data_IF_905065076051
#
_entry.id   IF_905065076051
#
_cell.length_a   1.000
_cell.length_b   1.000
_cell.length_c   1.000
_cell.angle_alpha   90.00
_cell.angle_beta   90.00
_cell.angle_gamma   90.00
#
_symmetry.space_group_name_H-M   'P 1'
#
loop_
_entity.id
_entity.type
_entity.pdbx_description
1 polymer ?
#
# COMPACT_ATOMS: atom_id res chain seq x y z
N UNK A 1 18.75 -0.78 22.98
CA UNK A 1 18.41 -0.31 21.24
C UNK A 1 17.46 -1.54 20.64
N UNK A 2 16.12 -0.56 19.99
CA UNK A 2 15.27 -1.25 19.12
C UNK A 2 15.81 -1.46 18.03
N UNK A 3 15.90 -3.28 17.46
CA UNK A 3 16.75 -3.55 15.97
C UNK A 3 15.79 -3.03 15.22
N UNK A 4 16.36 -2.04 13.91
CA UNK A 4 15.74 -1.15 12.90
C UNK A 4 16.14 -2.15 11.58
N UNK A 5 15.05 -2.64 10.94
CA UNK A 5 15.26 -3.26 9.63
C UNK A 5 15.73 -2.34 8.55
N UNK A 6 16.13 -2.87 7.81
CA UNK A 6 15.79 -2.37 6.55
C UNK A 6 14.29 -3.15 5.60
N UNK A 7 14.08 -2.50 4.62
CA UNK A 7 13.05 -3.03 4.20
C UNK A 7 12.63 -2.34 2.03
N UNK A 8 12.00 -3.17 1.26
CA UNK A 8 11.93 -2.84 0.66
C UNK A 8 10.40 -2.26 0.25
N UNK A 9 10.11 -1.31 -0.86
CA UNK A 9 9.13 -1.29 -1.27
C UNK A 9 8.16 -0.92 -2.24
N UNK A 10 7.59 -2.53 -2.47
CA UNK A 10 6.97 -3.40 -3.74
C UNK A 10 6.24 -2.45 -4.13
N UNK A 11 5.76 -2.51 -5.24
CA UNK A 11 4.73 -1.72 -5.72
C UNK A 11 3.38 -2.57 -6.26
N UNK A 12 2.38 -3.05 -5.77
CA UNK A 12 0.92 -3.64 -6.21
C UNK A 12 0.12 -2.70 -7.03
N UNK A 13 -0.03 -2.50 -8.27
CA UNK A 13 -1.05 -2.52 -8.80
C UNK A 13 -2.12 -2.74 -9.23
N UNK A 14 -3.69 -1.86 -8.87
CA UNK A 14 -4.82 -2.88 -9.04
C UNK A 14 -5.48 -2.07 -9.75
N UNK A 15 -5.83 -2.58 -11.56
CA UNK A 15 -6.34 -1.68 -12.50
C UNK A 15 -7.13 -2.44 -13.33
N UNK A 16 -8.84 -1.88 -12.78
CA UNK A 16 -9.62 -2.55 -13.93
C UNK A 16 -10.64 -1.55 -14.51
N UNK A 17 -11.28 -2.11 -14.71
CA UNK A 17 -12.43 -1.21 -16.15
C UNK A 17 -13.38 -0.90 -14.98
N UNK A 18 -13.61 0.18 -14.99
CA UNK A 18 -14.86 1.22 -14.15
C UNK A 18 -16.69 1.09 -14.57
N UNK A 19 -16.84 -0.15 -14.70
CA UNK A 19 -18.36 -0.52 -14.85
C UNK A 19 -19.33 0.32 -14.42
N UNK A 20 -19.27 1.14 -13.61
CA UNK A 20 -20.35 1.80 -13.00
C UNK A 20 -20.62 2.93 -13.48
N UNK A 21 -21.94 3.36 -13.66
CA UNK A 21 -22.30 4.93 -14.47
C UNK A 21 -21.83 6.20 -13.84
N UNK A 22 -20.57 5.81 -12.92
CA UNK A 22 -20.26 6.92 -12.26
C UNK A 22 -18.65 7.40 -12.55
N UNK A 23 -18.14 8.55 -12.77
CA UNK A 23 -17.06 8.79 -13.24
C UNK A 23 -15.89 8.78 -12.20
N UNK A 24 -14.88 8.36 -12.57
CA UNK A 24 -13.77 8.41 -11.12
C UNK A 24 -13.42 9.65 -11.60
N UNK A 25 -13.56 10.20 -10.31
CA UNK A 25 -12.89 11.77 -10.28
C UNK A 25 -11.72 12.51 -9.42
N UNK A 26 -10.93 11.75 -9.34
CA UNK A 26 -9.36 11.42 -9.13
C UNK A 26 -8.47 11.31 -10.38
N UNK A 27 -8.74 11.00 -11.78
CA UNK A 27 -7.97 10.66 -12.75
C UNK A 27 -7.35 9.71 -13.47
N UNK A 28 -8.01 8.73 -13.24
CA UNK A 28 -8.72 7.41 -14.19
C UNK A 28 -9.01 7.79 -15.61
N UNK A 29 -8.58 7.27 -16.61
CA UNK A 29 -9.41 7.29 -17.89
C UNK A 29 -10.94 6.67 -17.36
N UNK A 30 -12.02 7.17 -18.07
CA UNK A 30 -13.24 7.52 -17.24
C UNK A 30 -13.58 5.83 -17.32
N UNK A 31 -12.92 5.13 -17.76
CA UNK A 31 -13.18 3.38 -18.40
C UNK A 31 -12.22 2.74 -17.50
N UNK A 32 -11.26 3.48 -16.53
CA UNK A 32 -9.93 2.49 -16.06
C UNK A 32 -9.65 3.01 -14.77
N UNK A 33 -10.31 2.31 -13.57
CA UNK A 33 -9.87 2.61 -12.37
C UNK A 33 -8.76 2.19 -11.91
N UNK A 34 -7.86 2.81 -11.18
CA UNK A 34 -6.06 2.07 -10.63
C UNK A 34 -6.03 2.75 -9.42
N UNK A 35 -6.26 1.46 -8.53
CA UNK A 35 -5.71 1.41 -7.01
C UNK A 35 -4.03 1.07 -6.67
N UNK A 36 -3.63 2.00 -6.01
CA UNK A 36 -2.07 1.90 -5.81
C UNK A 36 -2.28 1.63 -4.90
N UNK A 37 -1.08 0.41 -4.32
CA UNK A 37 -0.68 0.16 -3.15
C UNK A 37 0.59 -0.76 -3.04
N UNK A 38 1.30 -0.54 -1.90
CA UNK A 38 2.62 -0.83 -1.79
C UNK A 38 2.53 -2.02 -0.35
N UNK A 39 3.50 -3.14 -1.05
CA UNK A 39 4.36 -4.00 0.34
C UNK A 39 5.00 -3.04 0.77
N UNK A 40 5.29 -3.29 2.15
CA UNK A 40 7.01 -2.83 2.96
C UNK A 40 7.40 -4.02 3.46
N UNK A 41 8.35 -4.98 2.82
CA UNK A 41 9.03 -6.06 3.52
C UNK A 41 9.79 -6.01 3.80
N UNK A 42 10.68 -6.05 4.99
CA UNK A 42 11.34 -6.31 5.92
C UNK A 42 12.58 -7.59 5.03
N UNK A 43 13.70 -6.76 4.90
CA UNK A 43 14.64 -7.72 3.66
C UNK A 43 14.80 -8.97 4.74
N UNK A 44 15.53 -9.07 5.80
CA UNK A 44 15.98 -10.12 6.93
C UNK A 44 15.06 -10.46 7.56
N UNK A 45 13.56 -10.75 7.45
CA UNK A 45 12.74 -10.74 8.25
C UNK A 45 11.28 -11.47 7.43
N UNK A 46 11.24 -12.79 6.77
CA UNK A 46 10.38 -13.44 6.20
C UNK A 46 9.07 -13.72 6.86
N UNK A 47 7.67 -13.85 6.62
CA UNK A 47 6.72 -13.65 7.08
C UNK A 47 5.34 -14.61 5.91
N UNK A 48 5.02 -15.27 6.62
CA UNK A 48 3.17 -15.44 5.66
C UNK A 48 2.69 -14.68 6.61
N UNK A 49 2.77 -13.92 6.86
CA UNK A 49 1.61 -12.66 7.91
C UNK A 49 2.27 -11.72 7.47
N UNK A 50 1.04 -10.80 7.05
CA UNK A 50 1.10 -9.23 6.61
C UNK A 50 -0.27 -8.36 7.43
N UNK A 51 0.14 -7.06 8.18
CA UNK A 51 -0.22 -6.67 8.38
C UNK A 51 -1.25 -5.11 6.99
N UNK A 52 -2.40 -5.32 6.91
CA UNK A 52 -3.23 -4.41 5.55
C UNK A 52 -3.67 -3.56 6.57
N UNK A 53 -3.38 -2.03 5.77
CA UNK A 53 -3.84 -0.84 6.22
C UNK A 53 -4.89 -0.27 4.61
N UNK A 54 -6.25 0.34 4.87
CA UNK A 54 -6.85 0.73 4.07
C UNK A 54 -7.15 2.16 4.43
N UNK A 55 -7.54 3.13 3.46
CA UNK A 55 -7.16 4.71 3.90
C UNK A 55 -8.11 5.19 2.40
N UNK A 56 -9.39 5.74 2.55
CA UNK A 56 -10.08 6.44 1.43
C UNK A 56 -9.24 7.83 1.46
N UNK A 57 -8.26 7.74 1.78
CA UNK A 57 -6.75 8.86 1.70
C UNK A 57 -5.05 8.44 0.95
N UNK A 58 -5.36 8.61 -0.19
CA UNK A 58 -3.93 8.60 -0.96
C UNK A 58 -2.88 9.32 -0.02
N UNK A 59 -1.86 8.58 -0.55
CA UNK A 59 -0.59 9.07 0.08
C UNK A 59 -0.44 8.37 1.97
N UNK A 60 -0.97 7.95 2.66
CA UNK A 60 -1.03 7.26 3.82
C UNK A 60 0.54 6.15 3.60
N UNK A 61 0.68 5.63 2.49
CA UNK A 61 1.33 4.48 2.62
C UNK A 61 2.91 5.21 2.94
N UNK A 62 2.95 7.27 3.23
CA UNK A 62 4.22 6.92 3.03
C UNK A 62 4.05 7.89 5.07
N UNK A 63 2.87 7.41 5.95
CA UNK A 63 3.14 7.90 7.44
C UNK A 63 4.23 7.25 8.23
N UNK A 64 4.21 7.94 9.00
CA UNK A 64 5.40 7.79 10.00
C UNK A 64 5.17 6.26 10.24
N UNK A 65 3.73 5.75 10.60
CA UNK A 65 3.54 4.79 11.38
C UNK A 65 4.10 3.31 10.59
N UNK A 66 3.10 3.65 9.23
CA UNK A 66 3.72 2.50 7.90
C UNK A 66 5.08 2.41 7.96
N UNK A 67 5.95 2.82 7.84
CA UNK A 67 7.29 2.79 7.88
C UNK A 67 8.06 2.57 9.18
N UNK A 68 7.13 2.96 10.18
CA UNK A 68 7.71 2.58 11.69
C UNK A 68 7.43 0.61 11.65
N UNK A 69 5.92 0.10 11.42
CA UNK A 69 5.87 -1.17 11.45
C UNK A 69 7.17 -2.10 10.27
N UNK A 70 7.18 -1.56 9.52
CA UNK A 70 8.47 -1.94 8.59
C UNK A 70 9.71 -2.25 9.29
N UNK A 71 9.78 -0.90 9.71
CA UNK A 71 11.63 -0.96 10.07
C UNK A 71 11.70 -1.86 11.33
N UNK A 72 10.65 -1.76 12.09
CA UNK A 72 10.28 -3.33 13.70
C UNK A 72 10.28 -4.74 12.93
N UNK A 73 10.11 -4.59 11.33
CA UNK A 73 10.32 -6.54 11.38
C UNK A 73 9.03 -6.93 10.75
N UNK A 74 7.94 -6.24 10.72
CA UNK A 74 6.51 -6.29 10.05
C UNK A 74 6.40 -6.20 8.89
N UNK A 75 5.70 -7.29 7.91
CA UNK A 75 5.51 -6.68 6.48
C UNK A 75 3.72 -6.28 6.55
N UNK A 76 3.93 -5.13 5.57
CA UNK A 76 3.11 -4.17 5.66
C UNK A 76 2.60 -3.62 4.35
N UNK A 77 1.26 -4.17 3.72
CA UNK A 77 0.40 -3.71 2.95
C UNK A 77 -0.27 -2.42 3.56
N UNK A 78 -0.16 -1.26 2.28
CA UNK A 78 -1.18 -0.54 2.25
C UNK A 78 -1.72 -0.10 1.22
N UNK A 79 -2.72 -0.38 0.80
CA UNK A 79 -4.24 -0.08 -0.17
C UNK A 79 -4.22 1.33 0.04
N UNK A 80 -4.02 1.94 -0.96
CA UNK A 80 -5.19 3.00 -2.05
C UNK A 80 -6.73 2.52 -2.34
N UNK A 81 -7.23 2.95 -1.42
CA UNK A 81 -9.28 2.61 -1.83
C UNK A 81 -9.76 4.02 -2.49
N UNK A 82 -8.95 5.06 -2.91
CA UNK A 82 -9.62 5.87 -3.96
C UNK A 82 -9.03 5.59 -5.57
#
# INVERSE_FOLDING_TARGET
MTTRHEYERIPYLVAFRNDSDVRDVYGGLAEITVLESYLLEPKDTPSDTVLVFMHPIGGGAYLPMINALARAGHHVIYCNSR
#
